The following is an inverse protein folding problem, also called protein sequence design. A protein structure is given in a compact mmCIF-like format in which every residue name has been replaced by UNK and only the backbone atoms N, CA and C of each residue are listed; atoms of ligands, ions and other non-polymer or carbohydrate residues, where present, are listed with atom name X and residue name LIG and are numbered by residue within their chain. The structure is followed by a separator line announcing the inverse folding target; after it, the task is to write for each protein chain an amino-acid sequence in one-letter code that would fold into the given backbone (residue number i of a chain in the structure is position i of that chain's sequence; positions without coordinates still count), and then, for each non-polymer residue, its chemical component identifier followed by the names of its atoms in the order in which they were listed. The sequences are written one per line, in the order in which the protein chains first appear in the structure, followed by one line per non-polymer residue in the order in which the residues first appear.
data_IF_147025826927
#
_entry.id   IF_147025826927
#
_cell.length_a   1.000
_cell.length_b   1.000
_cell.length_c   1.000
_cell.angle_alpha   90.00
_cell.angle_beta   90.00
_cell.angle_gamma   90.00
#
_symmetry.space_group_name_H-M   'P 1'
#
loop_
_entity.id
_entity.type
_entity.pdbx_description
1 polymer ?
#
# COMPACT_ATOMS: atom_id res chain seq x y z
N UNK A 1 20.36 11.20 -10.11
CA UNK A 1 19.51 9.64 -10.54
C UNK A 1 18.27 10.01 -11.83
N UNK A 2 18.70 9.09 -12.61
CA UNK A 2 17.76 8.91 -13.99
C UNK A 2 17.26 7.31 -13.78
N UNK A 3 15.90 7.54 -14.55
CA UNK A 3 15.10 6.14 -14.46
C UNK A 3 14.63 5.90 -15.89
N UNK A 4 15.03 4.90 -16.82
CA UNK A 4 14.10 4.57 -17.60
C UNK A 4 13.00 3.87 -17.87
N UNK A 5 11.98 3.50 -17.92
CA UNK A 5 11.12 2.32 -17.94
C UNK A 5 11.66 1.64 -19.61
N UNK A 6 11.84 0.48 -18.92
CA UNK A 6 11.69 -0.72 -19.79
C UNK A 6 11.12 -1.75 -19.95
N UNK A 7 10.05 -1.96 -19.47
CA UNK A 7 8.52 -2.47 -19.30
C UNK A 7 7.54 -1.85 -18.85
N UNK A 8 6.27 -2.25 -19.62
CA UNK A 8 4.97 -2.04 -19.07
C UNK A 8 3.59 -3.23 -19.29
N UNK A 9 3.44 -3.94 -18.42
CA UNK A 9 2.21 -4.61 -18.82
C UNK A 9 0.91 -4.72 -17.70
N UNK A 10 0.29 -5.20 -19.07
CA UNK A 10 -1.62 -5.27 -17.92
C UNK A 10 -0.96 -6.85 -17.54
N UNK A 11 -1.59 -7.08 -16.02
CA UNK A 11 -1.36 -8.07 -15.89
C UNK A 11 -2.89 -9.32 -16.28
N UNK A 12 -3.86 -8.54 -15.87
CA UNK A 12 -5.40 -8.96 -16.07
C UNK A 12 -5.54 -9.18 -17.50
N UNK A 13 -5.85 -10.30 -18.40
CA UNK A 13 -6.37 -10.19 -19.57
C UNK A 13 -7.66 -9.16 -19.65
N UNK A 14 -7.93 -8.99 -21.08
CA UNK A 14 -8.89 -8.26 -21.54
C UNK A 14 -10.27 -9.50 -20.66
N UNK A 15 -10.92 -8.37 -19.95
CA UNK A 15 -12.20 -9.40 -19.43
C UNK A 15 -12.53 -9.35 -20.23
N UNK A 16 -13.49 -10.33 -21.19
CA UNK A 16 -15.57 -10.41 -21.78
C UNK A 16 -16.29 -10.17 -20.52
N UNK A 17 -17.17 -9.50 -21.34
CA UNK A 17 -18.36 -8.89 -20.52
C UNK A 17 -19.26 -8.89 -19.05
N UNK A 18 -18.00 -9.44 -18.22
CA UNK A 18 -18.68 -9.41 -16.73
C UNK A 18 -17.85 -7.77 -15.98
N UNK A 19 -18.92 -7.18 -15.21
CA UNK A 19 -18.27 -6.09 -14.90
C UNK A 19 -17.32 -6.31 -13.17
N UNK A 20 -16.17 -6.26 -13.17
CA UNK A 20 -15.21 -6.77 -12.27
C UNK A 20 -14.18 -5.62 -12.27
N UNK A 21 -14.37 -5.65 -10.78
CA UNK A 21 -13.28 -4.03 -9.95
C UNK A 21 -11.81 -4.76 -9.68
N UNK A 22 -10.29 -4.48 -9.77
CA UNK A 22 -9.30 -5.22 -8.92
C UNK A 22 -9.02 -3.80 -8.44
N UNK A 23 -8.12 -4.06 -7.07
CA UNK A 23 -7.36 -2.88 -6.34
C UNK A 23 -6.72 -3.22 -5.38
N UNK A 24 -5.47 -2.36 -5.30
CA UNK A 24 -4.65 -2.29 -3.73
C UNK A 24 -3.38 -3.49 -4.26
N UNK A 25 -2.92 -3.24 -5.66
CA UNK A 25 -1.76 -4.40 -5.73
C UNK A 25 -0.48 -4.16 -4.51
N UNK A 26 -0.09 -5.37 -4.47
CA UNK A 26 1.24 -5.64 -3.76
C UNK A 26 2.54 -6.40 -4.39
N UNK A 27 3.48 -6.15 -4.14
CA UNK A 27 4.99 -6.80 -5.34
C UNK A 27 5.86 -7.37 -4.22
N UNK A 28 6.56 -8.60 -4.37
CA UNK A 28 7.56 -8.68 -3.97
C UNK A 28 8.55 -9.73 -5.13
N UNK A 29 9.70 -9.64 -4.77
CA UNK A 29 10.48 -10.18 -5.62
C UNK A 29 11.63 -11.97 -4.99
N UNK A 30 11.20 -12.69 -5.82
CA UNK A 30 11.37 -14.57 -4.71
C UNK A 30 13.04 -14.44 -4.96
N UNK A 31 13.94 -14.84 -4.21
CA UNK A 31 15.25 -15.48 -4.24
C UNK A 31 15.43 -16.03 -5.76
N UNK A 32 14.61 -16.60 -6.23
CA UNK A 32 14.79 -17.45 -7.78
C UNK A 32 14.53 -16.42 -8.90
N UNK A 33 14.35 -15.22 -8.45
CA UNK A 33 14.29 -13.75 -9.99
C UNK A 33 12.60 -13.57 -9.63
N UNK A 34 11.47 -14.60 -9.53
CA UNK A 34 10.07 -14.42 -9.83
C UNK A 34 9.72 -13.46 -8.86
N UNK A 35 8.77 -12.41 -9.84
CA UNK A 35 7.86 -11.50 -8.95
C UNK A 35 6.69 -11.87 -8.94
N UNK A 36 6.31 -11.92 -7.64
CA UNK A 36 4.68 -11.86 -6.75
C UNK A 36 4.04 -10.69 -6.68
N UNK A 37 2.81 -10.91 -7.78
CA UNK A 37 2.07 -9.33 -7.46
C UNK A 37 0.44 -9.90 -6.64
N UNK A 38 0.06 -9.60 -5.90
CA UNK A 38 -1.54 -9.84 -5.47
C UNK A 38 -2.22 -8.52 -5.04
N UNK A 39 -3.52 -8.61 -5.32
CA UNK A 39 -4.31 -7.85 -5.41
C UNK A 39 -5.56 -8.08 -4.71
N UNK A 40 -6.64 -7.50 -4.24
CA UNK A 40 -7.87 -7.78 -3.75
C UNK A 40 -8.94 -7.44 -5.56
N UNK A 41 -9.47 -8.51 -5.33
CA UNK A 41 -10.82 -7.98 -7.01
C UNK A 41 -12.39 -9.00 -6.52
N UNK A 42 -13.01 -8.21 -7.04
CA UNK A 42 -14.72 -8.69 -7.27
C UNK A 42 -16.01 -8.18 -7.61
N UNK A 43 -16.95 -8.41 -7.56
CA UNK A 43 -17.82 -7.31 -8.35
C UNK A 43 -17.64 -5.45 -8.23
N UNK A 44 -17.46 -5.09 -6.82
CA UNK A 44 -17.22 -4.06 -6.22
C UNK A 44 -16.39 -4.20 -4.69
N UNK A 45 -15.82 -2.75 -4.57
CA UNK A 45 -14.83 -2.98 -3.09
C UNK A 45 -15.77 -3.03 -2.39
N UNK A 46 -15.36 -4.14 -1.52
CA UNK A 46 -16.16 -4.40 -0.02
C UNK A 46 -17.82 -5.58 -0.31
N UNK A 47 -17.55 -5.54 -1.87
CA UNK A 47 -18.82 -6.69 -2.24
C UNK A 47 -18.53 -8.26 -1.45
N UNK A 48 -18.84 -9.11 -1.09
CA UNK A 48 -18.73 -10.48 -0.18
C UNK A 48 -17.94 -11.81 -1.53
N UNK A 49 -18.34 -11.13 -2.56
CA UNK A 49 -17.39 -12.12 -3.37
C UNK A 49 -16.15 -11.14 -3.85
N UNK A 50 -15.77 -10.59 -3.26
CA UNK A 50 -14.07 -9.83 -3.17
C UNK A 50 -13.23 -10.92 -2.45
N UNK A 51 -12.14 -11.42 -3.34
CA UNK A 51 -11.12 -12.30 -3.06
C UNK A 51 -9.64 -11.88 -3.36
N UNK A 52 -8.81 -11.88 -2.46
CA UNK A 52 -7.29 -12.06 -2.66
C UNK A 52 -7.02 -12.78 -4.33
N UNK A 53 -6.42 -12.49 -5.26
CA UNK A 53 -5.74 -12.96 -6.60
C UNK A 53 -3.90 -12.44 -6.94
N UNK A 54 -3.73 -13.45 -7.56
CA UNK A 54 -2.21 -13.27 -7.34
C UNK A 54 -1.86 -14.20 -8.31
N UNK A 55 -1.34 -13.26 -8.93
CA UNK A 55 0.28 -13.87 -10.67
C UNK A 55 1.76 -13.59 -10.25
N UNK A 56 1.99 -15.15 -10.92
CA UNK A 56 3.48 -14.22 -10.76
C UNK A 56 4.21 -14.29 -12.09
N UNK A 57 5.16 -13.31 -12.02
CA UNK A 57 5.87 -12.88 -12.84
C UNK A 57 7.18 -13.84 -13.60
N UNK A 58 6.80 -14.65 -14.63
CA UNK A 58 8.02 -15.48 -14.75
C UNK A 58 8.47 -15.25 -16.17
N UNK A 59 9.53 -15.42 -16.74
CA UNK A 59 10.08 -15.79 -18.15
C UNK A 59 9.60 -14.60 -19.36
N UNK A 60 9.03 -13.40 -18.16
CA UNK A 60 8.99 -11.86 -18.91
C UNK A 60 7.46 -12.02 -19.20
N UNK A 61 6.77 -12.78 -18.18
CA UNK A 61 5.27 -12.81 -18.80
C UNK A 61 4.15 -13.36 -17.33
N UNK A 62 3.52 -12.67 -17.48
CA UNK A 62 2.63 -13.19 -16.11
C UNK A 62 1.57 -13.80 -16.12
N UNK A 63 1.37 -14.69 -15.11
CA UNK A 63 0.70 -16.07 -15.49
C UNK A 63 -0.61 -15.49 -15.01
N UNK A 64 -1.35 -16.71 -15.30
CA UNK A 64 -3.21 -16.50 -15.25
C UNK A 64 -3.05 -16.48 -14.18
N UNK A 65 -3.67 -15.24 -13.60
CA UNK A 65 -4.15 -15.01 -12.13
C UNK A 65 -4.98 -15.80 -11.18
N UNK A 66 -4.57 -16.49 -9.93
CA UNK A 66 -5.12 -17.45 -9.58
C UNK A 66 -5.96 -16.44 -7.79
N UNK A 67 -6.81 -17.50 -7.34
CA UNK A 67 -7.70 -17.10 -6.81
C UNK A 67 -7.03 -17.65 -5.24
N UNK A 68 -6.30 -17.28 -4.04
CA UNK A 68 -5.77 -17.76 -3.43
C UNK A 68 -6.19 -17.61 -2.18
N UNK A 69 -7.10 -16.31 -1.53
CA UNK A 69 -7.74 -16.42 -0.60
C UNK A 69 -8.91 -16.09 -0.68
N UNK A 70 -10.10 -16.53 -0.54
CA UNK A 70 -11.76 -16.33 -0.48
C UNK A 70 -12.64 -17.23 0.38
N UNK A 71 -13.54 -16.67 1.20
CA UNK A 71 -14.15 -16.56 2.29
C UNK A 71 -15.83 -16.39 1.73
N UNK A 72 -16.35 -17.46 1.58
CA UNK A 72 -17.92 -17.21 1.44
C UNK A 72 -18.77 -15.98 2.33
N UNK A 73 -19.15 -14.97 1.80
CA UNK A 73 -20.18 -13.59 2.50
C UNK A 73 -18.84 -13.09 3.25
N UNK A 74 -17.84 -13.34 2.69
CA UNK A 74 -16.69 -12.06 4.00
C UNK A 74 -15.26 -11.48 2.93
N UNK A 75 -16.31 -10.15 2.32
CA UNK A 75 -15.23 -9.03 1.49
C UNK A 75 -13.48 -9.31 2.01
N UNK A 76 -12.84 -9.70 1.45
CA UNK A 76 -11.20 -9.18 1.67
C UNK A 76 -10.69 -8.24 0.88
N UNK A 77 -9.56 -7.80 1.29
CA UNK A 77 -9.08 -6.68 1.09
C UNK A 77 -7.38 -6.05 1.47
N UNK A 78 -6.64 -5.13 0.62
CA UNK A 78 -5.55 -5.05 1.37
C UNK A 78 -3.99 -5.86 0.97
N UNK A 79 -3.96 -6.66 0.39
CA UNK A 79 -3.19 -7.51 0.48
C UNK A 79 -2.00 -7.21 0.62
N UNK A 80 -0.91 -8.16 1.40
CA UNK A 80 0.56 -7.87 1.49
C UNK A 80 1.20 -8.73 1.52
N UNK A 81 1.90 -8.78 0.52
CA UNK A 81 3.07 -9.70 0.24
C UNK A 81 4.61 -9.67 0.89
N UNK A 82 5.08 -10.72 1.47
CA UNK A 82 6.12 -10.37 2.41
C UNK A 82 6.95 -11.94 2.37
N UNK A 83 8.07 -11.66 1.95
CA UNK A 83 9.57 -12.56 2.02
C UNK A 83 10.40 -12.28 2.94
N UNK A 84 10.64 -12.28 4.44
CA UNK A 84 11.75 -12.20 5.23
C UNK A 84 13.18 -13.25 4.95
N UNK A 85 12.40 -14.53 4.34
CA UNK A 85 14.14 -15.78 4.56
C UNK A 85 13.56 -16.83 3.42
N UNK A 86 12.25 -17.70 4.20
CA UNK A 86 12.22 -19.18 3.79
C UNK A 86 10.82 -19.02 3.35
N UNK A 87 9.56 -18.62 3.46
CA UNK A 87 8.51 -18.53 3.26
C UNK A 87 8.01 -17.02 2.62
N UNK A 88 7.01 -17.31 2.14
CA UNK A 88 6.01 -15.81 1.45
C UNK A 88 4.62 -16.03 2.14
N UNK A 89 4.43 -14.92 3.05
CA UNK A 89 3.52 -14.45 3.93
C UNK A 89 2.86 -13.93 2.65
N UNK A 90 1.49 -13.74 2.93
CA UNK A 90 0.61 -12.86 2.37
C UNK A 90 -0.64 -12.48 3.65
N UNK A 91 -0.44 -10.99 3.86
CA UNK A 91 -1.56 -10.30 4.61
C UNK A 91 -2.23 -10.22 4.21
N UNK A 92 -3.87 -10.28 4.92
CA UNK A 92 -5.10 -9.54 4.42
C UNK A 92 -6.05 -9.19 5.11
N UNK A 93 -6.71 -8.11 4.47
CA UNK A 93 -7.72 -8.02 5.58
C UNK A 93 -9.06 -8.37 4.93
N UNK A 94 -10.13 -8.93 6.41
CA UNK A 94 -11.39 -9.68 6.34
C UNK A 94 -12.46 -9.25 6.74
N UNK A 95 -13.52 -9.00 6.38
CA UNK A 95 -14.44 -8.33 6.95
C UNK A 95 -15.60 -7.32 6.13
N UNK A 96 -16.82 -7.02 6.52
CA UNK A 96 -17.53 -6.09 5.45
C UNK A 96 -17.56 -4.72 5.24
N UNK A 97 -16.30 -4.16 6.22
CA UNK A 97 -16.17 -2.91 5.33
C UNK A 97 -15.01 -2.50 6.63
N UNK A 98 -13.86 -1.07 6.00
CA UNK A 98 -12.83 -0.93 7.07
C UNK A 98 -13.06 -0.09 8.03
N UNK A 99 -14.31 -0.39 9.00
CA UNK A 99 -14.25 0.53 10.47
C UNK A 99 -14.06 -1.56 10.88
N UNK A 100 -14.27 -2.82 10.61
CA UNK A 100 -14.31 -4.11 11.56
C UNK A 100 -14.01 -4.73 11.13
N UNK A 101 -12.97 -4.99 9.62
CA UNK A 101 -12.02 -5.76 9.32
C UNK A 101 -11.10 -6.16 10.20
N UNK A 102 -10.86 -7.76 10.07
CA UNK A 102 -9.74 -8.09 10.19
C UNK A 102 -8.25 -8.87 9.69
N UNK A 103 -7.07 -8.79 10.33
CA UNK A 103 -5.87 -9.52 9.40
C UNK A 103 -5.86 -10.39 9.64
N UNK A 104 -5.65 -11.26 8.39
CA UNK A 104 -5.68 -12.68 8.24
C UNK A 104 -4.22 -13.30 7.56
N UNK A 105 -3.64 -13.80 7.52
CA UNK A 105 -2.75 -14.89 6.74
C UNK A 105 -2.47 -15.95 6.58
N UNK A 106 -1.76 -16.11 5.61
CA UNK A 106 -1.48 -17.21 4.51
C UNK A 106 -0.48 -18.00 4.43
N UNK A 107 0.36 -18.71 4.34
CA UNK A 107 1.79 -18.44 4.21
C UNK A 107 2.21 -19.55 2.91
N UNK A 108 3.36 -19.34 2.09
CA UNK A 108 3.67 -20.53 1.09
C UNK A 108 4.75 -21.24 1.34
N UNK A 109 5.45 -22.14 1.28
CA UNK A 109 6.57 -22.79 1.15
C UNK A 109 7.08 -22.80 -0.19
N UNK A 110 6.22 -22.75 -1.04
CA UNK A 110 6.83 -23.86 -2.44
C UNK A 110 6.36 -22.49 -3.56
N UNK A 111 6.63 -20.79 -3.02
CA UNK A 111 6.90 -19.95 -4.10
C UNK A 111 5.55 -19.35 -3.92
N UNK A 112 4.01 -19.36 -3.54
CA UNK A 112 2.85 -19.52 -3.95
C UNK A 112 2.34 -20.39 -4.48
N UNK A 113 2.58 -20.95 -4.64
CA UNK A 113 1.88 -22.13 -5.28
C UNK A 113 0.87 -22.91 -4.63
N UNK A 114 1.16 -23.47 -3.53
CA UNK A 114 -0.36 -23.73 -1.96
C UNK A 114 0.28 -22.86 -1.26
N UNK A 115 -0.92 -22.64 -0.16
CA UNK A 115 -0.94 -21.78 0.71
C UNK A 115 -1.54 -22.85 2.33
N UNK A 116 -1.26 -22.41 3.26
CA UNK A 116 -1.14 -22.58 4.97
C UNK A 116 -2.85 -22.30 5.09
N UNK A 117 -3.44 -23.21 5.96
CA UNK A 117 -4.92 -22.66 6.26
C UNK A 117 -5.02 -21.13 6.83
N UNK A 118 -5.79 -20.86 6.90
CA UNK A 118 -5.68 -19.20 6.67
C UNK A 118 -5.97 -18.86 8.58
N UNK A 119 -5.41 -17.95 9.07
CA UNK A 119 -5.79 -17.98 10.51
C UNK A 119 -5.42 -16.08 11.12
N UNK A 120 -6.05 -15.91 12.01
CA UNK A 120 -6.13 -14.32 12.09
C UNK A 120 -4.46 -14.40 12.60
N UNK A 121 -3.99 -13.16 12.64
CA UNK A 121 -2.82 -12.35 13.18
C UNK A 121 -2.34 -12.54 14.48
N UNK A 122 -3.37 -12.12 14.91
CA UNK A 122 -3.32 -11.89 16.38
C UNK A 122 -4.72 -12.45 16.92
N UNK A 123 -4.90 -13.40 17.69
CA UNK A 123 -5.97 -14.10 18.03
C UNK A 123 -6.97 -13.12 18.95
N UNK A 124 -8.49 -13.08 18.72
CA UNK A 124 -9.31 -12.40 19.51
C UNK A 124 -9.16 -10.87 19.63
N UNK A 125 -8.38 -10.27 19.31
CA UNK A 125 -7.54 -9.01 19.19
C UNK A 125 -9.32 -8.19 17.70
N UNK A 126 -9.12 -6.97 18.22
CA UNK A 126 -10.75 -5.96 17.54
C UNK A 126 -10.01 -5.38 16.73
N UNK A 127 -8.37 -5.05 17.27
CA UNK A 127 -7.76 -4.18 16.24
C UNK A 127 -7.82 -4.69 14.08
N UNK A 128 -7.24 -4.03 13.28
CA UNK A 128 -7.44 -4.42 12.19
C UNK A 128 -5.22 -4.82 12.01
N UNK A 129 -5.05 -5.15 13.40
CA UNK A 129 -3.38 -5.42 13.70
C UNK A 129 -2.35 -5.48 12.42
N UNK A 130 -1.21 -5.47 12.23
CA UNK A 130 -0.10 -5.82 11.06
C UNK A 130 -0.38 -5.04 10.29
N UNK A 131 0.07 -5.35 8.83
CA UNK A 131 0.31 -4.26 7.81
C UNK A 131 -0.90 -4.09 6.88
N UNK A 132 -1.37 -2.99 6.37
CA UNK A 132 -2.37 -2.29 5.84
C UNK A 132 -1.91 -1.57 4.42
N UNK A 133 -2.17 -2.53 3.19
CA UNK A 133 -1.71 -1.89 1.83
C UNK A 133 -0.29 -1.98 1.63
N UNK A 134 0.50 -1.52 2.28
CA UNK A 134 1.98 -1.41 2.00
C UNK A 134 3.12 -2.29 2.64
N UNK A 135 4.02 -2.67 1.78
CA UNK A 135 4.78 -3.46 2.78
C UNK A 135 5.53 -3.60 3.98
N UNK A 136 5.86 -4.45 4.70
CA UNK A 136 6.32 -4.46 5.64
C UNK A 136 7.94 -3.99 5.37
N UNK A 137 8.91 -3.53 6.75
CA UNK A 137 9.91 -3.04 6.43
C UNK A 137 10.73 -4.65 7.47
N UNK A 138 11.87 -5.26 7.02
CA UNK A 138 12.48 -6.10 7.75
C UNK A 138 13.60 -5.52 8.38
N UNK A 139 13.73 -4.85 9.23
CA UNK A 139 14.72 -3.75 10.29
C UNK A 139 15.98 -4.81 10.17
N UNK A 140 16.82 -3.74 10.58
CA UNK A 140 18.21 -4.12 10.88
C UNK A 140 18.80 -5.06 11.40
N UNK A 141 17.90 -4.98 12.81
CA UNK A 141 17.99 -5.40 14.04
C UNK A 141 17.02 -7.35 13.94
N UNK A 142 16.52 -7.65 12.55
CA UNK A 142 15.93 -8.53 12.58
C UNK A 142 14.36 -8.26 12.40
N UNK A 143 13.64 -7.37 13.17
CA UNK A 143 12.11 -6.90 13.53
C UNK A 143 11.56 -6.96 12.10
N UNK A 144 10.42 -7.44 12.51
CA UNK A 144 9.29 -6.84 11.45
C UNK A 144 8.14 -5.36 11.87
N UNK A 145 8.57 -4.98 10.91
CA UNK A 145 7.70 -3.32 11.28
C UNK A 145 6.67 -3.27 10.48
N UNK A 146 5.34 -3.62 10.32
CA UNK A 146 4.49 -4.14 9.70
C UNK A 146 3.56 -2.50 10.18
N UNK A 147 3.33 -1.51 8.98
CA UNK A 147 2.98 -0.53 8.74
C UNK A 147 1.33 -0.70 8.79
N UNK A 148 0.42 -0.60 9.68
CA UNK A 148 -1.11 -0.49 10.05
C UNK A 148 -1.94 0.98 9.82
N UNK A 149 -2.76 0.92 9.60
CA UNK A 149 -4.07 2.14 10.21
C UNK A 149 -5.56 1.52 10.80
N UNK A 150 -5.74 2.01 11.36
CA UNK A 150 -7.81 2.06 11.69
C UNK A 150 -8.35 3.61 11.11
N UNK A 151 -8.97 2.94 10.45
CA UNK A 151 -9.74 4.10 9.58
C UNK A 151 -11.40 3.61 10.68
N UNK A 152 -12.01 4.73 11.38
CA UNK A 152 -12.84 4.42 11.99
C UNK A 152 -13.41 6.06 11.26
N UNK A 153 -14.98 6.25 11.78
CA UNK A 153 -16.10 7.39 11.14
C UNK A 153 -15.81 8.03 11.61
N UNK A 154 -14.99 8.43 12.83
CA UNK A 154 -14.81 9.45 14.05
C UNK A 154 -13.12 10.04 13.77
N UNK A 155 -12.08 9.51 13.78
CA UNK A 155 -10.60 9.66 13.28
C UNK A 155 -9.87 8.02 12.91
N UNK A 156 -9.29 8.64 11.62
CA UNK A 156 -8.15 8.08 11.23
C UNK A 156 -6.78 7.90 11.65
N UNK A 157 -5.96 6.78 12.39
CA UNK A 157 -5.07 6.38 12.89
C UNK A 157 -3.92 5.62 12.49
N UNK A 158 -2.94 6.14 12.07
CA UNK A 158 -1.82 5.31 11.72
C UNK A 158 -1.08 4.73 12.86
N UNK A 159 -0.60 3.27 12.48
CA UNK A 159 0.45 2.20 13.94
C UNK A 159 1.40 1.57 13.00
N UNK A 160 2.16 1.11 14.01
CA UNK A 160 3.23 0.06 13.35
C UNK A 160 2.86 -1.27 14.54
N UNK A 161 2.89 -1.96 13.98
CA UNK A 161 2.89 -3.51 15.23
C UNK A 161 4.60 -3.92 14.55
N UNK A 162 4.70 -4.48 15.52
CA UNK A 162 6.17 -5.14 15.70
C UNK A 162 6.21 -6.21 15.80
N UNK A 163 6.90 -6.99 15.12
CA UNK A 163 7.54 -8.70 15.33
C UNK A 163 9.07 -8.57 15.54
N UNK A 164 9.27 -9.07 16.87
CA UNK A 164 10.99 -9.74 17.05
C UNK A 164 11.04 -11.45 17.10
N UNK A 165 9.72 -11.46 16.33
CA UNK A 165 9.92 -13.34 16.36
C UNK A 165 9.88 -14.00 15.60
N UNK A 166 9.84 -13.13 14.36
CA UNK A 166 9.25 -13.81 13.17
C UNK A 166 8.30 -14.08 12.96
N UNK A 167 7.14 -13.32 13.43
CA UNK A 167 5.38 -13.18 13.31
C UNK A 167 4.88 -14.04 14.10
N UNK A 168 5.64 -14.41 15.31
CA UNK A 168 4.73 -15.21 16.30
C UNK A 168 3.53 -14.55 17.16
N UNK A 169 4.84 -13.15 17.83
CA UNK A 169 4.32 -11.87 18.33
C UNK A 169 4.52 -11.20 17.96
N UNK A 170 3.05 -9.92 18.30
CA UNK A 170 3.10 -8.45 17.80
C UNK A 170 3.03 -7.33 19.20
N UNK A 171 3.40 -6.38 18.32
CA UNK A 171 3.37 -5.25 19.88
C UNK A 171 3.14 -4.04 19.05
N UNK A 172 1.84 -3.18 18.97
CA UNK A 172 1.50 -2.04 18.41
C UNK A 172 2.03 -1.08 19.31
N UNK A 173 2.19 0.14 18.30
CA UNK A 173 2.37 1.20 18.06
C UNK A 173 2.51 2.14 17.91
N UNK A 174 1.37 3.35 18.01
CA UNK A 174 0.69 4.08 17.57
C UNK A 174 1.39 5.26 17.00
N UNK A 175 1.35 6.11 16.23
CA UNK A 175 1.85 7.22 15.68
C UNK A 175 1.08 8.15 16.14
N UNK A 176 1.55 9.15 17.06
CA UNK A 176 1.07 10.58 17.21
C UNK A 176 0.84 11.22 16.33
N UNK A 177 -0.66 12.22 16.03
CA UNK A 177 -1.20 13.13 15.04
C UNK A 177 -1.44 14.03 15.85
N UNK A 178 -0.81 15.59 15.86
CA UNK A 178 -1.94 16.29 17.25
C UNK A 178 -3.26 16.70 16.29
N UNK A 179 -4.37 16.79 16.85
CA UNK A 179 -5.75 17.62 16.64
C UNK A 179 -4.88 19.01 15.24
N UNK A 180 -5.77 18.95 14.41
CA UNK A 180 -5.55 19.88 13.52
C UNK A 180 -6.62 21.29 14.24
N UNK A 181 -6.10 22.59 14.34
CA UNK A 181 -7.22 23.90 14.27
C UNK A 181 -7.59 24.56 12.99
N UNK A 182 -8.63 22.76 12.47
CA UNK A 182 -9.17 23.21 10.82
C UNK A 182 -8.43 23.94 9.90
N UNK A 183 -8.38 22.89 8.98
CA UNK A 183 -8.14 23.03 7.46
C UNK A 183 -8.85 22.97 6.83
N UNK A 184 -10.10 24.19 6.83
CA UNK A 184 -10.93 24.59 5.90
C UNK A 184 -10.77 23.61 4.23
N UNK A 185 -11.30 22.37 4.04
CA UNK A 185 -10.93 22.26 2.80
C UNK A 185 -11.86 23.30 2.08
N UNK A 186 -10.95 24.18 1.12
CA UNK A 186 -11.45 24.79 0.08
C UNK A 186 -11.47 23.84 -1.20
N UNK A 187 -12.91 24.10 -1.83
CA UNK A 187 -13.40 23.29 -2.75
C UNK A 187 -11.90 23.14 -3.85
N UNK A 188 -11.80 21.92 -4.15
CA UNK A 188 -11.07 20.85 -5.12
C UNK A 188 -12.20 20.03 -5.80
N UNK A 189 -12.41 19.81 -7.05
CA UNK A 189 -12.55 19.42 -7.98
C UNK A 189 -12.51 17.68 -7.71
N UNK A 190 -13.72 17.67 -7.05
CA UNK A 190 -13.63 16.29 -6.42
C UNK A 190 -13.66 15.38 -7.66
N UNK A 191 -12.81 13.93 -6.87
CA UNK A 191 -12.65 12.83 -7.79
C UNK A 191 -14.19 11.76 -8.49
N UNK A 192 -13.95 12.18 -9.47
CA UNK A 192 -15.42 11.10 -10.12
C UNK A 192 -16.06 9.99 -10.06
N UNK A 193 -15.05 9.46 -9.05
CA UNK A 193 -15.54 7.83 -8.64
C UNK A 193 -16.23 8.14 -7.64
N UNK A 194 -16.16 9.25 -6.73
CA UNK A 194 -17.30 9.19 -5.61
C UNK A 194 -18.58 9.02 -6.28
N UNK A 195 -18.81 10.22 -7.16
CA UNK A 195 -20.23 10.18 -8.27
C UNK A 195 -20.70 8.96 -8.63
N UNK A 196 -19.90 8.47 -8.90
CA UNK A 196 -19.69 7.15 -9.77
C UNK A 196 -20.11 5.59 -8.69
N UNK A 197 -20.50 6.10 -7.42
CA UNK A 197 -20.54 4.88 -6.59
C UNK A 197 -19.24 3.84 -6.44
N UNK A 198 -18.09 4.00 -6.52
CA UNK A 198 -16.91 3.14 -7.15
C UNK A 198 -16.38 2.54 -5.29
N UNK A 199 -16.18 3.62 -4.59
CA UNK A 199 -16.10 3.01 -3.08
C UNK A 199 -17.03 2.56 -2.50
N UNK A 200 -16.13 1.91 -1.40
CA UNK A 200 -17.25 1.57 -0.54
C UNK A 200 -18.17 2.21 0.42
N UNK A 201 -17.79 3.47 0.45
CA UNK A 201 -18.60 4.62 1.19
C UNK A 201 -18.58 5.77 -0.18
N UNK A 202 -19.75 6.31 -0.46
CA UNK A 202 -19.76 7.35 -1.25
C UNK A 202 -20.68 8.82 -0.62
N UNK A 203 -21.48 8.48 0.26
CA UNK A 203 -21.61 9.79 1.31
C UNK A 203 -20.66 10.76 1.43
N UNK A 204 -20.64 12.26 0.42
CA UNK A 204 -19.72 13.00 1.04
C UNK A 204 -19.76 14.02 2.14
N UNK A 205 -20.83 13.77 2.63
CA UNK A 205 -20.82 14.22 4.48
C UNK A 205 -19.94 13.51 5.19
N UNK A 206 -20.02 12.21 5.01
CA UNK A 206 -19.26 11.31 5.88
C UNK A 206 -17.78 11.40 5.29
N UNK A 207 -17.42 11.48 3.86
CA UNK A 207 -16.00 11.68 3.88
C UNK A 207 -15.27 12.41 3.86
N UNK A 208 -16.12 13.73 4.25
CA UNK A 208 -15.73 15.02 4.51
C UNK A 208 -15.23 15.17 6.07
N UNK A 209 -15.78 14.31 6.86
CA UNK A 209 -15.35 14.25 8.59
C UNK A 209 -14.44 13.41 8.68
N UNK A 210 -14.22 12.64 8.02
CA UNK A 210 -12.73 12.08 8.08
C UNK A 210 -11.36 12.66 8.60
N UNK A 211 -10.76 12.60 9.59
CA UNK A 211 -9.67 13.28 9.53
C UNK A 211 -8.80 11.96 10.20
N UNK A 212 -6.86 12.34 9.44
CA UNK A 212 -6.34 11.82 10.28
C UNK A 212 -5.32 11.14 8.58
N UNK A 213 -4.29 10.05 9.68
CA UNK A 213 -3.32 9.86 8.51
C UNK A 213 -2.69 8.36 9.08
N UNK A 214 -3.12 7.69 7.58
CA UNK A 214 -3.16 6.37 7.33
C UNK A 214 -2.23 5.96 6.20
N UNK A 215 -2.04 4.14 5.98
CA UNK A 215 -1.02 3.59 5.41
C UNK A 215 0.10 3.70 5.18
N UNK A 216 0.65 4.27 5.97
CA UNK A 216 2.34 4.27 5.80
C UNK A 216 2.86 3.35 5.06
N UNK A 217 3.93 4.29 4.40
CA UNK A 217 5.03 3.48 3.47
C UNK A 217 6.51 3.93 4.71
N UNK A 218 7.57 2.51 4.70
CA UNK A 218 8.57 2.89 5.69
C UNK A 218 9.85 2.43 5.07
N UNK A 219 10.69 3.43 5.75
CA UNK A 219 12.27 3.32 5.47
C UNK A 219 13.33 2.97 6.48
N UNK A 220 14.17 2.58 6.80
CA UNK A 220 15.65 2.30 7.86
C UNK A 220 16.65 3.24 6.88
N UNK A 221 16.88 4.67 7.80
CA UNK A 221 18.22 5.17 7.16
C UNK A 221 19.81 4.29 7.48
N UNK A 222 19.48 3.96 8.81
CA UNK A 222 20.79 3.25 9.85
C UNK A 222 19.90 2.56 11.18
N UNK A 223 21.02 1.61 11.41
CA UNK A 223 20.12 0.95 12.46
C UNK A 223 19.08 1.71 13.65
N UNK A 224 18.25 1.41 13.40
CA UNK A 224 17.30 1.61 14.56
C UNK A 224 16.38 2.77 14.19
N UNK A 225 17.19 3.48 13.15
CA UNK A 225 16.55 4.83 12.76
C UNK A 225 15.42 4.72 11.32
N UNK A 226 13.86 4.67 11.31
CA UNK A 226 13.32 4.38 10.82
C UNK A 226 12.10 5.36 10.48
N UNK A 227 11.68 5.59 9.58
CA UNK A 227 10.95 7.22 9.48
C UNK A 227 9.86 6.41 7.98
N UNK A 228 8.86 7.10 8.46
CA UNK A 228 7.49 6.76 7.61
C UNK A 228 6.67 7.98 7.01
N UNK A 229 6.21 8.00 5.51
CA UNK A 229 5.33 8.63 5.35
C UNK A 229 3.87 8.01 5.04
N UNK A 230 3.47 8.91 5.19
CA UNK A 230 1.97 8.80 5.66
C UNK A 230 0.95 9.38 4.73
N UNK A 231 -0.22 8.47 4.14
CA UNK A 231 -1.66 9.67 3.47
C UNK A 231 -1.93 10.06 4.53
N UNK A 232 -3.01 11.29 3.79
CA UNK A 232 -3.76 12.14 5.20
C UNK A 232 -5.15 12.50 4.31
N UNK A 233 -6.14 13.03 5.19
CA UNK A 233 -7.21 13.82 4.47
C UNK A 233 -6.58 15.30 4.93
N UNK A 234 -5.73 15.32 5.17
CA UNK A 234 -5.09 17.34 5.51
C UNK A 234 -4.36 17.75 4.22
N UNK A 235 -4.73 16.50 2.93
CA UNK A 235 -3.64 17.48 1.64
C UNK A 235 -2.58 17.36 1.38
N UNK A 236 -1.95 17.10 2.76
CA UNK A 236 -0.03 16.67 2.20
C UNK A 236 0.42 15.49 2.83
N UNK A 237 1.41 14.67 2.52
CA UNK A 237 1.87 13.77 2.74
C UNK A 237 2.48 13.99 4.20
N UNK A 238 2.24 12.99 5.01
CA UNK A 238 3.32 13.28 6.92
C UNK A 238 3.98 12.65 7.00
N UNK A 239 5.00 12.92 7.56
CA UNK A 239 6.33 12.28 7.97
C UNK A 239 6.14 11.99 9.57
N UNK A 240 6.40 10.68 9.89
CA UNK A 240 6.93 10.90 11.62
C UNK A 240 8.00 9.24 11.39
N UNK A 241 9.00 9.41 12.24
CA UNK A 241 10.40 9.52 12.88
C UNK A 241 10.38 8.10 14.06
N UNK A 242 11.48 7.26 13.91
CA UNK A 242 11.34 6.45 15.31
C UNK A 242 12.90 6.32 15.25
N UNK A 243 13.75 6.02 16.71
CA UNK A 243 15.30 6.19 16.93
C UNK A 243 15.36 4.61 17.38
N UNK A 244 14.10 4.08 17.45
CA UNK A 244 14.07 2.67 18.71
C UNK A 244 13.28 1.38 18.02
N UNK A 245 13.84 0.84 16.40
CA UNK A 245 13.14 0.22 15.56
C UNK A 245 11.57 -0.03 15.36
N UNK A 246 10.83 1.56 15.77
CA UNK A 246 9.30 1.62 15.54
C UNK A 246 8.66 0.68 16.75
N UNK A 247 9.47 1.03 17.83
CA UNK A 247 9.05 1.19 19.70
C UNK A 247 8.01 2.31 19.77
N UNK A 248 8.54 3.69 19.54
CA UNK A 248 8.16 4.63 19.75
C UNK A 248 7.67 5.37 18.26
N UNK A 249 7.15 6.65 17.96
CA UNK A 249 6.99 7.47 16.57
C UNK A 249 6.99 8.75 17.17
N UNK A 250 7.80 9.76 16.53
CA UNK A 250 7.49 11.29 16.91
C UNK A 250 6.10 11.80 16.10
N UNK A 251 5.72 12.53 16.83
CA UNK A 251 4.42 13.28 16.39
C UNK A 251 4.71 13.36 14.64
N UNK A 252 3.29 12.94 13.95
CA UNK A 252 3.43 13.25 12.88
C UNK A 252 2.96 14.55 12.19
N UNK A 253 3.83 14.96 11.24
CA UNK A 253 3.85 16.30 10.75
C UNK A 253 4.20 16.22 9.32
N UNK A 254 3.15 17.63 8.36
CA UNK A 254 2.62 17.82 7.56
C UNK A 254 4.49 17.82 6.49
N UNK A 255 4.75 17.69 5.23
CA UNK A 255 5.79 17.36 4.29
C UNK A 255 5.12 18.54 3.44
N UNK A 256 5.98 19.10 2.78
CA UNK A 256 5.52 19.86 1.44
C UNK A 256 5.34 18.66 0.41
N UNK A 257 5.09 17.91 0.64
CA UNK A 257 4.77 17.15 -0.57
C UNK A 257 2.96 17.02 -0.47
N UNK A 258 2.52 17.07 -1.58
CA UNK A 258 0.89 17.74 -1.73
C UNK A 258 0.32 15.73 -1.64
N UNK A 259 -0.73 15.76 -1.04
CA UNK A 259 -1.41 14.02 -1.40
C UNK A 259 -3.04 14.37 -1.06
N UNK A 260 -3.58 14.18 -2.48
CA UNK A 260 -5.27 13.68 -2.72
C UNK A 260 -6.12 13.07 -1.80
N UNK A 261 -5.21 12.90 -0.53
CA UNK A 261 -6.06 11.15 -0.19
C UNK A 261 -5.81 10.18 -0.75
N UNK A 262 -4.81 10.23 -1.99
CA UNK A 262 -4.22 8.75 -2.67
C UNK A 262 -3.28 8.29 -1.90
N UNK A 263 -3.57 6.68 -1.72
CA UNK A 263 -2.52 6.00 -1.42
C UNK A 263 -0.54 6.30 -1.94
N UNK A 264 -0.27 6.08 -1.24
CA UNK A 264 1.68 6.20 -1.88
C UNK A 264 2.42 5.08 -1.34
N UNK A 265 3.45 4.89 -1.63
CA UNK A 265 4.90 3.60 -1.63
C UNK A 265 5.93 4.33 -1.82
N UNK A 266 7.08 3.97 -1.04
CA UNK A 266 8.67 4.28 -1.27
C UNK A 266 9.45 3.01 -1.41
N UNK A 267 10.62 3.37 -2.13
CA UNK A 267 11.42 1.93 -1.58
C UNK A 267 12.84 2.87 -1.53
N UNK A 268 13.36 2.34 -0.70
CA UNK A 268 14.83 3.05 -0.52
C UNK A 268 15.57 1.63 -1.68
N UNK A 269 16.66 2.52 -2.07
CA UNK A 269 17.32 2.54 -3.32
C UNK A 269 18.88 1.61 -2.47
N UNK A 270 19.73 1.00 -3.18
CA UNK A 270 20.51 0.39 -2.05
C UNK A 270 21.51 1.51 -2.12
N UNK A 271 22.04 2.46 -2.83
CA UNK A 271 23.00 4.09 -2.45
C UNK A 271 22.00 4.95 -1.20
N UNK A 272 20.96 4.26 -0.90
CA UNK A 272 20.27 5.45 -0.34
C UNK A 272 18.91 6.15 -0.49
N UNK A 273 19.40 6.34 -2.33
CA UNK A 273 18.52 7.39 -2.65
C UNK A 273 16.98 6.12 -2.23
N UNK A 274 15.80 7.75 -1.70
CA UNK A 274 14.49 7.15 -1.90
C UNK A 274 13.88 7.12 -2.95
N UNK A 275 12.68 6.70 -3.58
CA UNK A 275 11.93 6.53 -4.50
C UNK A 275 10.39 6.62 -4.26
N UNK A 276 9.77 7.73 -4.21
CA UNK A 276 8.05 7.50 -4.02
C UNK A 276 7.37 7.55 -4.87
N UNK A 277 6.19 6.76 -4.88
CA UNK A 277 4.96 6.95 -6.36
C UNK A 277 4.13 7.24 -5.87
N UNK A 278 3.69 8.38 -6.43
CA UNK A 278 2.54 9.08 -5.15
C UNK A 278 1.58 9.66 -6.66
N UNK A 279 0.37 9.83 -6.27
CA UNK A 279 -0.02 11.39 -6.98
C UNK A 279 0.10 12.67 -6.77
N UNK A 280 0.53 13.73 -7.12
CA UNK A 280 1.18 14.55 -6.98
C UNK A 280 0.16 16.30 -7.26
N UNK A 281 -0.91 15.52 -6.28
CA UNK A 281 -2.13 16.17 -6.20
C UNK A 281 -2.43 17.10 -5.24
N UNK A 282 -3.18 18.17 -4.90
CA UNK A 282 -3.13 18.71 -3.63
C UNK A 282 -4.91 18.69 -3.76
N UNK A 283 -5.02 18.66 -1.94
CA UNK A 283 -6.87 18.75 -1.60
C UNK A 283 -7.19 17.50 -0.89
N UNK A 284 -8.18 17.50 -0.60
CA UNK A 284 -9.21 15.94 -0.34
C UNK A 284 -9.77 15.37 -1.27
N UNK A 285 -9.24 14.49 -1.41
CA UNK A 285 -10.36 13.56 -2.41
C UNK A 285 -10.00 14.30 -3.90
N UNK A 286 -9.22 14.43 -4.28
CA UNK A 286 -9.07 15.08 -6.05
C UNK A 286 -8.35 14.32 -6.57
N UNK A 287 -8.30 14.63 -7.99
CA UNK A 287 -7.52 13.49 -9.20
C UNK A 287 -6.68 12.43 -8.99
N UNK A 288 -7.15 11.78 -9.26
CA UNK A 288 -5.69 10.13 -9.29
C UNK A 288 -4.55 10.24 -10.46
N UNK A 289 -4.48 11.26 -10.96
CA UNK A 289 -3.56 11.50 -12.34
C UNK A 289 -2.72 13.18 -12.20
N UNK A 290 -1.69 13.11 -12.49
CA UNK A 290 -0.85 11.75 -12.86
C UNK A 290 -0.54 11.06 -11.64
N UNK A 291 0.02 9.47 -12.65
CA UNK A 291 0.97 8.92 -11.02
C UNK A 291 2.28 8.79 -11.64
N UNK A 292 3.09 9.17 -10.58
CA UNK A 292 4.08 9.87 -10.69
C UNK A 292 5.20 9.22 -9.88
N UNK A 293 6.55 9.51 -10.31
CA UNK A 293 7.73 8.88 -9.42
C UNK A 293 8.38 10.31 -9.26
N UNK A 294 8.87 10.22 -7.59
CA UNK A 294 9.83 11.34 -7.51
C UNK A 294 11.04 10.46 -6.81
N UNK A 295 12.23 11.54 -6.22
CA UNK A 295 13.38 10.69 -5.81
C UNK A 295 14.01 11.73 -4.41
N UNK A 296 14.48 11.57 -3.59
CA UNK A 296 14.83 12.19 -2.53
C UNK A 296 16.55 11.80 -2.10
N UNK A 297 17.35 12.22 -2.00
CA UNK A 297 19.37 11.59 -1.36
C UNK A 297 19.28 12.66 -0.38
N UNK A 298 18.34 13.25 0.70
CA UNK A 298 18.70 13.53 1.55
C UNK A 298 17.93 12.76 3.01
N UNK A 299 17.08 11.86 2.72
CA UNK A 299 16.63 11.25 3.59
C UNK A 299 14.84 11.65 3.89
N UNK A 300 14.69 12.05 3.10
CA UNK A 300 12.87 12.50 2.36
C UNK A 300 12.87 14.08 2.77
N UNK A 301 13.66 14.47 2.99
CA UNK A 301 13.52 16.11 3.30
C UNK A 301 13.35 17.05 1.99
N UNK A 302 14.22 16.57 0.91
CA UNK A 302 13.57 17.48 -0.65
C UNK A 302 13.63 16.38 -1.45
N UNK A 303 12.39 16.69 -2.53
CA UNK A 303 12.19 15.75 -3.85
C UNK A 303 12.66 16.54 -5.03
N UNK A 304 12.75 15.57 -5.96
CA UNK A 304 12.75 15.97 -7.18
C UNK A 304 12.22 14.96 -7.96
N UNK A 305 11.38 15.72 -9.41
CA UNK A 305 10.66 14.55 -9.92
C UNK A 305 11.37 13.61 -10.70
N UNK A 306 10.92 12.27 -10.80
CA UNK A 306 11.86 11.22 -11.82
C UNK A 306 10.86 11.38 -13.08
N UNK A 307 9.61 10.97 -13.35
CA UNK A 307 9.07 10.40 -14.52
C UNK A 307 7.53 10.13 -14.09
N UNK A 308 6.33 10.64 -15.10
CA UNK A 308 5.06 9.93 -14.95
C UNK A 308 4.92 8.89 -15.35
N UNK A 309 4.56 7.50 -14.72
CA UNK A 309 4.32 6.72 -15.31
C UNK A 309 2.92 6.59 -16.23
N UNK A 310 2.06 7.27 -15.80
CA UNK A 310 0.57 7.47 -16.15
C UNK A 310 0.30 9.04 -16.08
N UNK A 311 0.21 9.81 -17.22
CA UNK A 311 0.03 11.57 -17.41
C UNK A 311 -1.83 11.33 -17.79
N UNK A 312 -2.26 10.96 -18.27
CA UNK A 312 -3.46 10.95 -19.38
C UNK A 312 -5.00 11.22 -18.12
N UNK A 313 -6.12 11.36 -18.68
CA UNK A 313 -7.05 11.53 -17.43
C UNK A 313 -7.47 9.86 -17.07
N UNK A 314 -7.39 9.46 -16.10
CA UNK A 314 -7.58 8.48 -15.01
C UNK A 314 -7.70 8.10 -13.91
N UNK A 315 -7.85 6.71 -13.45
CA UNK A 315 -7.43 6.72 -11.94
C UNK A 315 -6.37 5.67 -12.06
N UNK A 316 -5.55 6.47 -11.27
CA UNK A 316 -4.13 5.83 -11.35
C UNK A 316 -4.11 5.87 -9.88
N UNK A 317 -3.79 4.63 -8.72
CA UNK A 317 -3.85 4.76 -7.69
C UNK A 317 -3.12 3.35 -7.12
N UNK A 318 -2.72 3.36 -5.63
CA UNK A 318 -2.65 2.05 -4.35
C UNK A 318 -1.00 1.41 -5.96
N UNK A 319 -0.02 2.03 -5.48
CA UNK A 319 1.15 1.81 -6.27
C UNK A 319 1.98 1.10 -5.25
N UNK A 320 2.34 -0.21 -5.61
CA UNK A 320 3.33 -1.03 -4.83
C UNK A 320 4.60 -1.00 -5.45
N UNK A 321 5.65 -0.52 -4.81
CA UNK A 321 6.83 -0.10 -5.12
C UNK A 321 7.98 -0.98 -4.61
N UNK A 322 9.09 -1.66 -5.34
CA UNK A 322 10.61 -2.54 -4.88
C UNK A 322 11.69 -2.09 -5.75
N UNK A 323 12.59 -2.36 -4.96
CA UNK A 323 13.89 -2.48 -5.60
C UNK A 323 14.97 -3.73 -5.40
N UNK A 324 15.68 -3.83 -6.47
CA UNK A 324 16.99 -4.76 -6.45
C UNK A 324 17.86 -5.03 -8.07
N UNK A 325 18.80 -4.43 -7.71
CA UNK A 325 20.24 -4.52 -8.16
C UNK A 325 20.15 -3.28 -9.59
N UNK A 326 19.58 -1.46 -8.95
CA UNK A 326 19.13 -0.67 -10.33
C UNK A 326 18.23 -0.67 -10.93
N UNK A 327 16.71 -1.59 -10.56
CA UNK A 327 16.17 -2.01 -10.81
C UNK A 327 14.92 -2.10 -10.05
N UNK A 328 13.86 -1.20 -10.80
CA UNK A 328 12.56 -0.39 -9.65
C UNK A 328 11.61 -1.60 -10.48
N UNK A 329 10.54 -2.23 -9.45
CA UNK A 329 9.55 -2.61 -9.91
C UNK A 329 8.10 -2.05 -9.23
N UNK A 330 7.41 -1.88 -10.22
CA UNK A 330 6.02 -0.86 -9.36
C UNK A 330 4.92 -2.03 -9.94
N UNK A 331 3.82 -2.33 -9.30
CA UNK A 331 2.46 -2.22 -9.80
C UNK A 331 1.27 -1.24 -9.26
N UNK A 332 0.76 -0.77 -9.83
CA UNK A 332 -0.83 -0.19 -9.44
C UNK A 332 -2.48 -0.54 -9.94
N UNK A 333 -2.98 0.13 -9.29
CA UNK A 333 -4.06 -0.23 -10.06
C UNK A 333 -4.58 0.84 -10.86
N UNK A 334 -4.92 0.24 -12.38
CA UNK A 334 -5.28 1.22 -12.89
C UNK A 334 -6.75 1.09 -13.31
N UNK A 335 -7.48 2.30 -13.44
CA UNK A 335 -8.86 2.13 -13.77
C UNK A 335 -10.07 1.42 -12.83
N UNK A 336 -9.57 0.90 -11.84
CA UNK A 336 -10.02 -0.30 -10.88
C UNK A 336 -10.61 -1.74 -11.91
N UNK A 337 -10.18 -2.07 -12.98
CA UNK A 337 -10.58 -2.42 -14.25
C UNK A 337 -8.87 -3.73 -14.16
N UNK A 338 -7.59 -2.92 -13.98
CA UNK A 338 -6.61 -4.08 -14.15
C UNK A 338 -5.51 -3.69 -13.34
N UNK A 339 -4.42 -4.51 -12.90
CA UNK A 339 -3.19 -3.89 -12.26
C UNK A 339 -2.17 -4.08 -13.79
N UNK A 340 -1.53 -2.75 -13.65
CA UNK A 340 -0.61 -2.40 -14.45
C UNK A 340 0.76 -2.63 -13.75
N UNK A 341 2.08 -3.68 -13.88
CA UNK A 341 3.32 -3.64 -13.93
C UNK A 341 4.06 -2.76 -14.57
N UNK A 342 5.01 -2.03 -13.75
CA UNK A 342 6.61 -1.26 -14.66
C UNK A 342 7.67 -1.61 -14.14
N UNK A 343 8.58 -2.22 -15.42
CA UNK A 343 9.92 -2.40 -14.76
C UNK A 343 10.97 -1.03 -15.45
N UNK A 344 11.28 -0.34 -14.13
CA UNK A 344 12.51 0.32 -14.63
C UNK A 344 13.82 0.45 -14.55
N UNK A 345 14.79 1.05 -15.31
CA UNK A 345 16.24 0.92 -14.77
C UNK A 345 16.69 1.78 -14.98
N UNK A 346 17.78 2.16 -13.67
CA UNK A 346 18.76 3.27 -13.35
C UNK A 346 19.67 3.43 -14.83
N UNK A 347 19.51 4.65 -15.48
CA UNK A 347 20.47 4.86 -16.91
C UNK A 347 21.96 6.03 -16.04
#
# INVERSE_FOLDING_TARGET
MKLALVNRQVILPESGTESFQCHASTLVRLPCGTLVAAWFAGLREGSEDTAIWLSRYEHNIWTTPQRVAAREGEAHWNPVLFYPSDKLWLFYKLGSDVHVWKTWFITSSDRGFTWSTPAPLVNDDILPRGPVKNKLLLASNGAWIAPGSIESPERWRAFVDRSSDEGKHWSISFVPLEPDNAISGTNVALWDGIKKGVLWECCLENLLRWDGVIQPTLWESSPGHIHMLLRSTRGAIFRSDSIDYGATWSVARATSLPNNNSGIDLVSMQDGTLILALNPVNGNWGKRYPLSLIASQDNGESWLPLLDLESDHGEYSYPAIISEGGVVHITYTWNRKNIVYCRLQTV
#
